data_IF_434445094024
#
_entry.id   IF_434445094024
#
_cell.length_a   1.000
_cell.length_b   1.000
_cell.length_c   1.000
_cell.angle_alpha   90.00
_cell.angle_beta   90.00
_cell.angle_gamma   90.00
#
_symmetry.space_group_name_H-M   'P 1'
#
loop_
_entity.id
_entity.type
_entity.pdbx_description
1 polymer ?
#
# COMPACT_ATOMS: atom_id res chain seq x y z
N UNK A 1 14.13 9.81 -13.25
CA UNK A 1 14.50 10.04 -11.15
C UNK A 1 13.00 10.42 -11.01
N UNK A 2 12.49 10.11 -10.00
CA UNK A 2 11.55 10.59 -9.47
C UNK A 2 11.61 11.92 -8.54
N UNK A 3 11.38 13.14 -8.76
CA UNK A 3 11.38 14.21 -8.33
C UNK A 3 11.74 14.07 -6.45
N UNK A 4 12.71 14.15 -5.50
CA UNK A 4 12.19 14.13 -3.97
C UNK A 4 11.62 15.02 -3.13
N UNK A 5 11.05 15.86 -3.72
CA UNK A 5 10.25 16.85 -3.23
C UNK A 5 8.75 16.05 -3.34
N UNK A 6 8.14 14.84 -4.44
CA UNK A 6 7.34 14.61 -5.27
C UNK A 6 7.05 13.06 -4.00
N UNK A 7 8.28 12.59 -3.90
CA UNK A 7 8.19 11.91 -2.63
C UNK A 7 7.91 11.82 -1.30
N UNK A 8 8.51 13.47 -0.78
CA UNK A 8 7.59 13.45 0.52
C UNK A 8 6.49 14.03 0.63
N UNK A 9 5.51 14.32 -0.62
CA UNK A 9 4.01 14.60 -0.71
C UNK A 9 3.41 13.05 -0.48
N UNK A 10 3.80 12.26 -1.21
CA UNK A 10 3.07 10.93 -1.48
C UNK A 10 2.87 9.90 -0.13
N UNK A 11 1.54 9.50 -0.58
CA UNK A 11 1.18 8.71 0.67
C UNK A 11 0.46 7.80 0.18
N UNK A 12 0.26 6.69 0.68
CA UNK A 12 -0.46 5.12 0.71
C UNK A 12 -1.79 5.73 -0.22
N UNK A 13 -2.46 5.34 -1.23
CA UNK A 13 -3.67 5.78 -1.92
C UNK A 13 -4.32 5.01 -0.93
N UNK A 14 -4.15 3.93 0.02
CA UNK A 14 -4.93 2.94 0.84
C UNK A 14 -5.20 3.88 2.23
N UNK A 15 -4.84 3.95 2.76
CA UNK A 15 -4.65 4.19 4.06
C UNK A 15 -3.99 5.60 4.48
N UNK A 16 -3.63 6.59 3.86
CA UNK A 16 -2.76 7.95 3.62
C UNK A 16 -1.69 7.98 4.44
N UNK A 17 -1.35 6.61 4.76
CA UNK A 17 0.33 6.47 5.83
C UNK A 17 1.55 6.73 4.66
N UNK A 18 2.53 6.75 5.25
CA UNK A 18 4.00 6.93 4.42
C UNK A 18 3.94 5.36 3.59
N UNK A 19 5.32 5.95 2.92
CA UNK A 19 5.91 5.34 1.46
C UNK A 19 7.11 5.35 2.09
N UNK A 20 7.83 4.08 1.92
CA UNK A 20 9.39 3.57 1.99
C UNK A 20 9.43 3.54 0.33
N UNK A 21 10.24 4.13 -0.60
CA UNK A 21 10.67 4.56 -2.03
C UNK A 21 11.83 3.24 -1.46
N UNK A 22 11.78 2.39 -2.31
CA UNK A 22 13.20 1.67 -2.96
C UNK A 22 13.85 1.71 -4.04
N UNK A 23 14.96 2.92 -4.56
CA UNK A 23 15.25 3.25 -5.89
C UNK A 23 16.15 2.24 -6.24
N UNK A 24 16.31 1.07 -5.75
CA UNK A 24 17.22 -0.34 -6.73
C UNK A 24 16.18 -0.89 -6.60
N UNK A 25 15.07 -1.59 -6.26
CA UNK A 25 13.85 -1.89 -6.95
C UNK A 25 13.05 -0.84 -7.81
N UNK A 26 12.90 0.14 -7.76
CA UNK A 26 12.01 0.91 -7.98
C UNK A 26 10.48 1.26 -7.56
N UNK A 27 10.47 0.75 -6.56
CA UNK A 27 9.01 0.14 -5.69
C UNK A 27 8.92 1.30 -4.39
N UNK A 28 7.09 1.66 -4.32
CA UNK A 28 6.91 2.08 -3.02
C UNK A 28 6.06 1.07 -2.46
N UNK A 29 6.49 1.13 -0.89
CA UNK A 29 5.75 0.53 -0.10
C UNK A 29 5.61 1.03 0.88
N UNK A 30 3.95 0.67 1.27
CA UNK A 30 3.33 0.72 2.58
C UNK A 30 3.10 0.01 3.52
N UNK A 31 4.05 -0.06 4.65
CA UNK A 31 4.20 -1.16 5.98
C UNK A 31 3.43 -0.90 6.42
N UNK A 32 2.16 -0.53 6.60
CA UNK A 32 0.80 -0.49 7.39
C UNK A 32 -0.32 -1.84 7.32
N UNK A 33 -0.64 -2.17 8.04
CA UNK A 33 -1.57 -3.16 8.18
C UNK A 33 -2.97 -3.16 6.82
N UNK A 34 -2.94 -4.03 5.81
CA UNK A 34 -4.13 -4.36 4.86
C UNK A 34 -4.52 -5.59 4.98
N UNK A 35 -5.92 -5.38 4.75
CA UNK A 35 -6.78 -6.80 3.87
C UNK A 35 -5.92 -7.70 3.26
N UNK A 36 -5.51 -8.91 3.00
CA UNK A 36 -4.95 -9.91 2.65
C UNK A 36 -5.83 -9.99 0.91
N UNK A 37 -7.55 -9.40 1.06
CA UNK A 37 -8.11 -9.95 0.42
C UNK A 37 -8.57 -8.89 -0.76
N UNK A 38 -8.64 -6.91 -0.33
CA UNK A 38 -9.04 -6.06 -0.96
C UNK A 38 -8.07 -5.23 -0.88
N UNK A 39 -6.65 -5.31 -0.18
CA UNK A 39 -5.33 -4.23 0.12
C UNK A 39 -6.36 -2.79 1.01
N UNK A 40 -7.80 -3.15 1.45
CA UNK A 40 -7.74 -1.90 2.24
C UNK A 40 -7.30 -1.67 3.56
N UNK A 41 -7.34 -0.88 4.74
CA UNK A 41 -7.01 -0.64 5.72
C UNK A 41 -7.95 -1.78 6.60
N UNK A 42 -7.48 -1.72 7.42
CA UNK A 42 -7.72 -2.95 8.54
C UNK A 42 -7.94 -1.56 10.27
N UNK A 43 -9.04 -2.02 10.63
CA UNK A 43 -9.42 -1.71 12.32
C UNK A 43 -8.19 -2.51 13.14
N UNK A 44 -8.37 -1.90 14.45
CA UNK A 44 -7.46 -2.76 15.02
C UNK A 44 -7.79 -4.34 15.76
N UNK A 45 -9.41 -4.36 15.68
CA UNK A 45 -9.79 -5.78 15.45
C UNK A 45 -9.78 -6.67 14.19
N UNK A 46 -8.54 -6.22 13.30
CA UNK A 46 -8.74 -6.46 11.76
C UNK A 46 -9.97 -6.91 10.94
N UNK A 47 -10.61 -5.81 11.05
CA UNK A 47 -11.66 -6.14 10.37
C UNK A 47 -11.46 -4.64 9.04
N UNK A 48 -11.78 -5.26 8.12
CA UNK A 48 -11.06 -4.36 6.77
C UNK A 48 -12.51 -3.67 6.67
N UNK A 49 -12.11 -1.98 6.70
CA UNK A 49 -12.60 -0.91 6.57
C UNK A 49 -13.64 -0.79 5.13
N UNK A 50 -13.23 -1.28 4.22
CA UNK A 50 -14.08 -1.23 3.41
C UNK A 50 -15.56 -1.70 2.84
N UNK A 51 -16.60 -1.19 3.28
CA UNK A 51 -17.84 -1.55 3.66
C UNK A 51 -18.28 -3.02 2.35
N UNK A 52 -17.78 -2.68 1.38
CA UNK A 52 -18.29 -3.91 -0.08
C UNK A 52 -17.28 -5.17 0.59
N UNK A 53 -16.00 -4.91 1.31
CA UNK A 53 -15.11 -6.17 1.83
C UNK A 53 -15.76 -6.91 2.82
N UNK A 54 -15.72 -6.13 3.86
CA UNK A 54 -16.02 -6.24 5.39
C UNK A 54 -15.54 -7.26 5.98
N UNK A 55 -14.47 -8.02 5.26
CA UNK A 55 -14.02 -9.39 5.75
C UNK A 55 -12.68 -8.69 7.39
N UNK A 56 -13.29 -9.90 8.38
CA UNK A 56 -12.11 -9.96 9.39
C UNK A 56 -10.92 -10.97 8.95
N UNK A 57 -9.70 -10.67 9.33
CA UNK A 57 -8.36 -11.06 8.74
C UNK A 57 -7.79 -11.44 10.61
N UNK A 58 -7.05 -12.55 10.66
CA UNK A 58 -5.57 -12.31 11.62
C UNK A 58 -4.22 -12.12 10.96
N UNK A 59 -4.48 -12.25 9.80
CA UNK A 59 -3.10 -11.96 8.95
C UNK A 59 -3.21 -10.90 8.14
N UNK A 60 -1.92 -9.64 7.79
CA UNK A 60 -1.95 -8.94 7.11
C UNK A 60 -1.17 -8.74 5.73
N UNK A 61 -1.06 -7.64 5.24
CA UNK A 61 0.16 -7.50 4.32
C UNK A 61 0.14 -6.11 4.38
N UNK A 62 1.19 -5.92 3.65
CA UNK A 62 1.71 -4.41 3.37
C UNK A 62 1.41 -4.12 1.96
N UNK A 63 1.61 -3.37 1.29
CA UNK A 63 1.48 -3.36 0.37
C UNK A 63 2.65 -2.19 -0.55
N UNK A 64 3.10 -3.18 -1.94
CA UNK A 64 3.99 -2.37 -2.62
C UNK A 64 3.79 -2.63 -4.28
N UNK A 65 4.46 -0.96 -4.03
CA UNK A 65 3.73 -0.37 -5.67
C UNK A 65 4.87 -0.37 -6.59
N UNK A 66 4.98 -0.73 -7.97
CA UNK A 66 5.74 -0.68 -8.41
C UNK A 66 5.71 0.86 -9.01
N UNK A 67 6.99 1.18 -9.56
CA UNK A 67 7.05 2.33 -10.47
C UNK A 67 7.98 2.06 -11.29
N UNK A 68 7.30 2.36 -12.80
CA UNK A 68 7.34 2.06 -14.18
C UNK A 68 7.46 3.40 -15.16
N UNK A 69 8.32 3.72 -15.73
CA UNK A 69 8.81 4.90 -16.61
C UNK A 69 8.84 5.93 -15.63
N UNK A 70 8.99 6.10 -14.56
CA UNK A 70 9.20 6.92 -13.30
C UNK A 70 7.92 7.10 -13.48
N UNK A 71 6.88 6.85 -13.35
CA UNK A 71 5.45 7.00 -13.02
C UNK A 71 5.06 5.55 -11.99
N UNK A 72 4.75 6.02 -11.33
CA UNK A 72 3.79 5.07 -9.67
C UNK A 72 2.72 4.59 -10.06
N UNK A 73 2.71 2.97 -10.26
CA UNK A 73 1.59 2.59 -9.96
C UNK A 73 0.68 2.24 -9.05
N UNK A 74 -0.18 3.36 -8.43
CA UNK A 74 -0.65 3.59 -7.30
C UNK A 74 -2.31 2.95 -7.49
N UNK A 75 -2.58 2.06 -7.98
CA UNK A 75 -4.15 1.33 -8.12
C UNK A 75 -3.66 0.24 -7.14
N UNK A 76 -4.31 0.02 -6.00
CA UNK A 76 -4.27 -1.21 -4.83
C UNK A 76 -5.02 -2.48 -5.03
N UNK A 77 -5.41 -2.66 -5.98
CA UNK A 77 -5.83 -3.92 -7.03
C UNK A 77 -4.57 -4.76 -7.66
N UNK A 78 -3.43 -3.48 -8.08
CA UNK A 78 -2.43 -4.21 -8.82
C UNK A 78 -1.19 -3.77 -7.65
N UNK A 79 -1.01 -3.82 -6.34
CA UNK A 79 -0.22 -3.76 -5.65
C UNK A 79 0.08 -5.36 -5.14
N UNK A 80 1.16 -5.26 -5.11
CA UNK A 80 1.76 -6.57 -4.54
C UNK A 80 1.73 -6.80 -2.94
N UNK A 81 0.98 -7.82 -2.53
CA UNK A 81 0.87 -8.06 -1.17
C UNK A 81 1.47 -8.51 -0.51
N UNK A 82 2.36 -7.98 0.45
CA UNK A 82 3.40 -8.81 1.29
C UNK A 82 2.81 -9.10 2.60
N UNK A 83 3.01 -10.50 2.99
CA UNK A 83 2.69 -10.60 4.32
C UNK A 83 3.57 -9.71 5.31
N UNK A 84 3.17 -9.55 6.58
CA UNK A 84 3.65 -8.80 7.23
C UNK A 84 2.83 -9.25 8.76
#
# INVERSE_FOLDING_TARGET
MVSKDLLEILACPSCKGDLDYDPQADTLTCRNKHCPECGMPVDDNGKCQDEECGKVSHTFVALRYRVEDDIPNMLIYEAEKLPI
#
